data_IF_492228877056
#
_entry.id   IF_492228877056
#
_cell.length_a   1.000
_cell.length_b   1.000
_cell.length_c   1.000
_cell.angle_alpha   90.00
_cell.angle_beta   90.00
_cell.angle_gamma   90.00
#
_symmetry.space_group_name_H-M   'P 1'
#
loop_
_entity.id
_entity.type
_entity.pdbx_description
1 polymer ?
#
# COMPACT_ATOMS: atom_id res chain seq x y z
N UNK A 1 -31.07 11.29 -13.17
CA UNK A 1 -29.68 11.26 -13.09
C UNK A 1 -28.91 10.25 -12.45
N UNK A 2 -29.59 9.93 -11.24
CA UNK A 2 -29.03 8.85 -10.13
C UNK A 2 -29.13 6.84 -10.80
N UNK A 3 -30.38 7.16 -11.18
CA UNK A 3 -31.27 5.56 -11.70
C UNK A 3 -29.98 5.37 -12.91
N UNK A 4 -29.27 6.08 -13.75
CA UNK A 4 -28.58 5.63 -15.08
C UNK A 4 -27.45 5.61 -14.49
N UNK A 5 -26.79 6.22 -13.36
CA UNK A 5 -25.80 5.84 -12.88
C UNK A 5 -25.23 4.62 -12.70
N UNK A 6 -26.45 4.06 -11.24
CA UNK A 6 -26.34 3.07 -10.48
C UNK A 6 -26.75 2.09 -11.80
N UNK A 7 -27.05 2.01 -12.72
CA UNK A 7 -27.49 0.90 -13.80
C UNK A 7 -26.39 0.51 -14.48
N UNK A 8 -25.89 1.22 -14.95
CA UNK A 8 -23.95 1.60 -15.43
C UNK A 8 -23.39 0.78 -14.65
N UNK A 9 -23.29 1.17 -13.40
CA UNK A 9 -22.57 0.56 -12.19
C UNK A 9 -22.73 -0.42 -12.60
N UNK A 10 -23.75 -1.35 -12.53
CA UNK A 10 -24.02 -2.53 -12.24
C UNK A 10 -23.97 -3.49 -13.24
N UNK A 11 -24.31 -3.09 -14.69
CA UNK A 11 -24.17 -3.51 -15.97
C UNK A 11 -22.31 -3.51 -15.99
N UNK A 12 -21.39 -2.59 -15.32
CA UNK A 12 -20.04 -2.70 -15.35
C UNK A 12 -19.63 -4.12 -14.59
N UNK A 13 -20.21 -4.00 -13.48
CA UNK A 13 -19.76 -5.01 -12.60
C UNK A 13 -20.18 -6.29 -12.98
N UNK A 14 -21.10 -6.21 -13.93
CA UNK A 14 -21.40 -7.79 -14.58
C UNK A 14 -20.88 -7.91 -15.83
N UNK A 15 -20.03 -7.38 -16.75
CA UNK A 15 -19.67 -7.27 -17.78
C UNK A 15 -18.43 -8.12 -17.22
N UNK A 16 -18.07 -9.40 -18.68
CA UNK A 16 -16.51 -9.69 -18.81
C UNK A 16 -15.45 -9.43 -18.67
N UNK A 17 -15.30 -8.18 -18.88
CA UNK A 17 -13.90 -7.29 -18.94
C UNK A 17 -13.70 -7.33 -17.30
N UNK A 18 -14.82 -7.21 -16.62
CA UNK A 18 -14.66 -6.82 -14.75
C UNK A 18 -14.24 -8.36 -14.70
N UNK A 19 -15.09 -9.23 -14.86
CA UNK A 19 -14.92 -11.44 -14.73
C UNK A 19 -13.47 -11.33 -14.35
N UNK A 20 -13.10 -10.99 -15.75
CA UNK A 20 -11.54 -11.27 -16.42
C UNK A 20 -10.61 -10.84 -15.75
N UNK A 21 -11.03 -9.26 -15.05
CA UNK A 21 -9.44 -8.46 -14.89
C UNK A 21 -9.68 -9.41 -12.88
N UNK A 22 -11.09 -9.43 -12.90
CA UNK A 22 -11.05 -10.35 -11.10
C UNK A 22 -10.03 -11.68 -10.96
N UNK A 23 -10.12 -12.48 -12.55
CA UNK A 23 -9.61 -13.54 -12.32
C UNK A 23 -8.04 -13.24 -13.17
N UNK A 24 -7.71 -12.37 -13.42
CA UNK A 24 -6.27 -12.34 -13.20
C UNK A 24 -5.09 -12.05 -12.56
N UNK A 25 -4.20 -12.12 -12.90
CA UNK A 25 -3.10 -12.54 -11.86
C UNK A 25 -2.86 -10.93 -11.24
N UNK A 26 -2.98 -10.10 -12.41
CA UNK A 26 -2.83 -8.05 -11.79
C UNK A 26 -4.13 -7.97 -11.26
N UNK A 27 -4.82 -8.49 -10.94
CA UNK A 27 -5.94 -8.27 -9.34
C UNK A 27 -5.56 -9.20 -8.42
N UNK A 28 -4.70 -10.77 -8.37
CA UNK A 28 -4.93 -11.17 -7.16
C UNK A 28 -3.72 -11.17 -6.34
N UNK A 29 -2.23 -10.92 -7.78
CA UNK A 29 -1.33 -10.57 -7.02
C UNK A 29 -1.22 -9.16 -5.87
N UNK A 30 -1.98 -8.11 -6.28
CA UNK A 30 -1.91 -7.12 -6.03
C UNK A 30 -2.42 -7.06 -4.51
N UNK A 31 -3.95 -7.67 -4.52
CA UNK A 31 -4.28 -8.18 -3.40
C UNK A 31 -4.08 -9.01 -2.10
N UNK A 32 -2.94 -9.89 -2.87
CA UNK A 32 -2.28 -10.64 -1.71
C UNK A 32 -1.46 -9.89 -1.00
N UNK A 33 -0.85 -8.77 -1.89
CA UNK A 33 0.25 -7.83 -1.14
C UNK A 33 -0.07 -6.64 -0.17
N UNK A 34 -1.86 -6.62 -0.54
CA UNK A 34 -2.13 -5.41 0.58
C UNK A 34 -2.12 -6.30 2.13
N UNK A 35 -1.73 -7.13 2.50
CA UNK A 35 -1.06 -7.41 3.84
C UNK A 35 -0.05 -6.93 4.33
N UNK A 36 0.89 -6.34 3.24
CA UNK A 36 2.05 -5.12 3.77
C UNK A 36 1.34 -3.64 4.68
N UNK A 37 0.64 -3.38 3.54
CA UNK A 37 -0.01 -2.09 4.07
C UNK A 37 -1.00 -2.00 5.62
N UNK A 38 -1.47 -3.24 5.33
CA UNK A 38 -2.37 -3.47 6.46
C UNK A 38 -1.53 -3.95 7.88
N UNK A 39 -0.31 -4.72 7.25
CA UNK A 39 0.31 -4.95 8.58
C UNK A 39 0.81 -3.79 9.29
N UNK A 40 1.91 -3.12 8.39
CA UNK A 40 2.37 -1.07 8.33
C UNK A 40 1.22 -0.81 9.33
N UNK A 41 -0.27 -0.35 8.90
CA UNK A 41 -0.85 0.31 9.81
C UNK A 41 -1.17 -0.11 11.22
N UNK A 42 -1.70 -1.45 11.08
CA UNK A 42 -1.64 -1.98 12.42
C UNK A 42 -0.51 -1.82 13.23
N UNK A 43 0.94 -1.95 12.76
CA UNK A 43 2.29 -1.46 13.60
C UNK A 43 1.83 -0.49 14.20
N UNK A 44 1.48 0.59 13.49
CA UNK A 44 1.40 2.19 14.19
C UNK A 44 0.60 2.25 15.60
N UNK A 45 -0.22 1.19 15.80
CA UNK A 45 -0.52 1.27 16.89
C UNK A 45 0.66 0.35 18.39
N UNK A 46 1.28 0.10 17.81
CA UNK A 46 2.88 -0.46 19.23
C UNK A 46 3.50 0.24 19.22
N UNK A 47 4.47 0.12 20.33
CA UNK A 47 5.46 0.85 21.12
C UNK A 47 6.40 1.35 20.39
N UNK A 48 7.11 2.67 19.61
CA UNK A 48 7.90 2.79 18.81
C UNK A 48 9.05 2.31 19.05
N UNK A 49 10.08 1.94 20.15
CA UNK A 49 10.82 1.08 20.84
C UNK A 49 11.10 -0.61 19.55
N UNK A 50 9.64 -0.87 19.46
CA UNK A 50 9.94 -2.21 18.68
C UNK A 50 10.00 -2.27 17.12
N UNK A 51 10.15 -0.69 17.00
CA UNK A 51 9.46 -0.42 15.46
C UNK A 51 11.32 -0.48 14.48
N UNK A 52 11.40 -1.47 13.82
CA UNK A 52 12.91 -1.90 13.44
C UNK A 52 13.34 -0.51 12.19
N UNK A 53 14.08 0.38 12.54
CA UNK A 53 14.26 1.84 11.62
C UNK A 53 15.22 0.98 10.45
N UNK A 54 15.75 -0.16 10.29
CA UNK A 54 16.55 -0.45 9.00
C UNK A 54 15.18 -1.59 8.34
N UNK A 55 14.60 -2.07 8.89
CA UNK A 55 12.92 -2.63 8.29
C UNK A 55 12.66 -1.78 7.85
N UNK A 56 12.27 -0.69 8.40
CA UNK A 56 11.38 0.91 7.59
C UNK A 56 12.22 0.88 6.62
N UNK A 57 13.54 1.23 6.51
CA UNK A 57 13.96 1.94 5.07
C UNK A 57 14.24 0.93 3.92
N UNK A 58 14.56 -0.45 4.43
CA UNK A 58 14.38 -1.11 3.18
C UNK A 58 13.00 -1.72 2.57
N UNK A 59 11.74 -1.39 3.71
CA UNK A 59 10.61 -1.11 2.73
C UNK A 59 10.01 -0.24 2.45
N UNK A 60 10.80 0.91 2.40
CA UNK A 60 10.47 2.49 1.22
C UNK A 60 11.10 2.00 -0.02
N UNK A 61 12.29 1.35 0.02
CA UNK A 61 13.12 1.03 -0.63
C UNK A 61 12.40 0.38 -2.00
N UNK A 62 12.09 -0.97 -0.97
CA UNK A 62 11.00 -1.63 -1.77
C UNK A 62 9.81 -1.29 -2.56
N UNK A 63 9.18 -0.28 -2.15
CA UNK A 63 7.67 0.36 -2.11
C UNK A 63 8.15 0.98 -3.43
N UNK A 64 8.90 1.84 -3.36
CA UNK A 64 9.69 3.13 -4.73
C UNK A 64 10.29 1.90 -5.59
N UNK A 65 10.57 1.27 -5.58
CA UNK A 65 11.00 0.07 -6.96
C UNK A 65 9.77 -0.86 -7.58
N UNK A 66 8.77 -1.16 -6.62
CA UNK A 66 7.20 -1.91 -6.84
C UNK A 66 6.44 -0.85 -7.35
N UNK A 67 6.60 0.22 -7.21
CA UNK A 67 5.71 1.90 -8.10
C UNK A 67 5.82 1.89 -9.20
N UNK A 68 7.68 2.31 -9.50
CA UNK A 68 8.27 2.41 -10.62
C UNK A 68 7.42 1.61 -11.55
N UNK A 69 7.95 0.01 -11.07
CA UNK A 69 7.52 -1.31 -12.15
C UNK A 69 5.94 -1.20 -12.50
N UNK A 70 5.15 -1.50 -11.32
CA UNK A 70 3.62 -0.81 -11.45
C UNK A 70 3.01 0.12 -12.58
N UNK A 71 3.95 1.47 -12.46
CA UNK A 71 3.88 2.40 -13.46
C UNK A 71 4.13 1.85 -15.06
N UNK A 72 5.52 0.79 -15.13
CA UNK A 72 6.02 0.72 -16.36
C UNK A 72 5.37 -0.42 -16.77
N UNK A 73 4.90 -1.49 -16.12
CA UNK A 73 4.30 -2.25 -16.90
C UNK A 73 2.82 -1.83 -17.79
N UNK A 74 2.86 -2.83 -18.63
CA UNK A 74 1.85 -2.46 -19.62
C UNK A 74 0.70 -4.11 -19.63
N UNK A 75 -0.67 -3.94 -19.64
CA UNK A 75 -1.36 -2.69 -19.34
C UNK A 75 -0.78 -2.50 -17.36
N UNK A 76 -1.18 -1.17 -17.49
CA UNK A 76 -0.69 -0.65 -16.05
C UNK A 76 -1.61 -0.78 -14.92
N UNK A 77 -0.54 -1.51 -13.84
CA UNK A 77 -0.80 -1.73 -12.49
C UNK A 77 -1.30 -1.00 -11.75
N UNK A 78 -2.53 -0.47 -11.98
CA UNK A 78 -3.37 0.62 -11.04
C UNK A 78 -3.21 0.19 -9.04
N UNK A 79 -3.71 -0.87 -9.10
CA UNK A 79 -3.88 -2.03 -7.86
C UNK A 79 -2.42 -2.21 -6.87
N UNK A 80 -1.69 -2.96 -7.53
CA UNK A 80 0.11 -2.97 -6.98
C UNK A 80 0.77 -1.11 -6.99
N UNK A 81 0.25 -0.23 -7.91
CA UNK A 81 0.50 1.12 -7.29
C UNK A 81 0.35 2.35 -5.76
N UNK A 82 -1.14 1.17 -6.22
CA UNK A 82 -1.58 2.13 -4.63
C UNK A 82 -1.36 1.27 -3.80
N UNK A 83 -1.34 -0.18 -3.84
CA UNK A 83 -0.64 -0.90 -2.54
C UNK A 83 0.42 -0.45 -2.32
N UNK A 84 1.70 -0.41 -2.67
CA UNK A 84 2.83 0.54 -2.53
C UNK A 84 3.16 1.47 -2.49
N UNK A 85 2.49 2.59 -2.60
CA UNK A 85 1.83 4.00 -2.16
C UNK A 85 1.36 3.95 -0.94
N UNK A 86 0.64 3.35 -0.68
CA UNK A 86 -0.30 2.73 1.08
C UNK A 86 1.01 2.08 1.75
N UNK A 87 1.58 1.60 1.37
CA UNK A 87 3.01 0.17 2.28
C UNK A 87 3.68 1.93 2.65
N UNK A 88 3.97 2.74 1.30
CA UNK A 88 4.89 3.57 1.68
C UNK A 88 5.26 4.98 2.77
N UNK A 89 4.22 5.80 2.94
CA UNK A 89 2.97 6.25 3.73
C UNK A 89 2.95 5.81 5.32
N UNK A 90 2.73 4.48 5.13
CA UNK A 90 2.71 3.97 6.19
C UNK A 90 4.02 4.04 6.94
N UNK A 91 4.85 3.12 5.99
CA UNK A 91 6.60 3.16 6.69
C UNK A 91 7.40 5.05 7.21
N UNK A 92 6.73 5.55 6.22
CA UNK A 92 7.36 7.19 6.39
C UNK A 92 7.00 7.28 8.06
N UNK A 93 5.54 7.13 8.21
CA UNK A 93 4.86 7.86 9.34
C UNK A 93 5.85 7.00 10.70
N UNK A 94 5.84 5.53 10.16
CA UNK A 94 6.35 5.02 11.50
C UNK A 94 8.13 5.59 11.61
N UNK A 95 8.44 5.33 10.10
CA UNK A 95 10.30 6.21 10.21
C UNK A 95 10.09 7.27 11.25
N UNK A 96 9.19 8.32 11.14
CA UNK A 96 8.94 9.50 11.70
C UNK A 96 8.60 9.45 13.48
N UNK A 97 7.92 8.39 13.52
CA UNK A 97 7.56 8.21 14.94
C UNK A 97 8.81 7.75 15.52
N UNK A 98 9.78 6.75 14.89
CA UNK A 98 11.08 6.34 15.40
C UNK A 98 12.18 7.26 15.42
N UNK A 99 12.25 8.37 14.77
CA UNK A 99 13.06 9.57 14.58
C UNK A 99 12.83 10.45 15.91
N UNK A 100 11.66 10.70 16.12
CA UNK A 100 11.19 11.50 17.04
C UNK A 100 11.41 10.74 18.53
N UNK A 101 11.14 9.22 18.83
CA UNK A 101 11.24 9.21 19.97
C UNK A 101 13.03 8.74 19.86
N UNK A 102 13.62 8.06 19.12
CA UNK A 102 15.15 8.19 19.33
C UNK A 102 15.84 9.67 19.71
N UNK A 103 15.16 10.92 18.87
CA UNK A 103 15.49 12.52 19.39
C UNK A 103 15.01 12.47 21.07
N UNK A 104 14.18 12.16 21.29
CA UNK A 104 13.84 12.18 22.65
C UNK A 104 14.11 11.72 23.43
N UNK A 105 15.16 10.12 23.05
CA UNK A 105 15.91 9.47 24.59
C UNK A 105 17.07 10.51 24.41
N UNK A 106 17.46 10.99 23.37
CA UNK A 106 19.00 11.81 23.26
C UNK A 106 18.79 12.81 24.67
N UNK A 107 18.18 13.46 25.04
CA UNK A 107 18.23 14.71 25.82
C UNK A 107 18.71 14.39 27.59
N UNK A 108 19.24 13.14 27.51
CA UNK A 108 19.74 13.09 28.78
C UNK A 108 21.16 12.14 29.03
N UNK A 109 21.77 12.03 28.10
CA UNK A 109 23.23 11.73 28.12
C UNK A 109 24.43 12.56 27.77
#
# INVERSE_FOLDING_TARGET
>A
MAGALVRKAADYVRSKDFRDYLMSTHFWGPVANWGLPIAAINDMKKSPEIISGRMTFALCCYSLTFMRFAYKVQPRNWLLFACHVTNEVAQLIQGGRLINYEMSKRPSA
#
